data_IF_500176837109
#
_entry.id   IF_500176837109
#
_cell.length_a   1.000
_cell.length_b   1.000
_cell.length_c   1.000
_cell.angle_alpha   90.00
_cell.angle_beta   90.00
_cell.angle_gamma   90.00
#
_symmetry.space_group_name_H-M   'P 1'
#
loop_
_entity.id
_entity.type
_entity.pdbx_description
1 polymer ?
#
# COMPACT_ATOMS: atom_id res chain seq x y z
N UNK A 1 -2.33 -1.43 19.24
CA UNK A 1 -3.47 -2.01 18.82
C UNK A 1 -3.98 -1.90 17.17
N UNK A 2 -3.53 -1.28 16.63
CA UNK A 2 -3.54 -0.93 14.98
C UNK A 2 -2.50 -1.67 14.41
N UNK A 3 -1.18 -1.61 14.65
CA UNK A 3 0.06 -2.15 14.42
C UNK A 3 -0.57 -3.93 13.42
N UNK A 4 -1.22 -4.74 14.67
CA UNK A 4 -1.48 -6.04 14.91
C UNK A 4 -2.59 -6.60 13.68
N UNK A 5 -3.36 -5.71 13.70
CA UNK A 5 -4.77 -5.97 12.47
C UNK A 5 -4.38 -5.62 10.99
N UNK A 6 -3.45 -3.98 10.95
CA UNK A 6 -2.31 -4.02 9.66
C UNK A 6 -1.69 -5.40 9.03
N UNK A 7 -0.77 -6.11 10.25
CA UNK A 7 -0.04 -7.36 9.58
C UNK A 7 -1.11 -8.53 8.87
N UNK A 8 -2.15 -8.43 10.17
CA UNK A 8 -3.35 -9.62 9.82
C UNK A 8 -3.73 -9.53 8.58
N UNK A 9 -4.19 -8.06 8.37
CA UNK A 9 -4.52 -7.67 6.87
C UNK A 9 -3.91 -7.99 5.47
N UNK A 10 -2.41 -8.07 5.83
CA UNK A 10 -1.26 -7.44 5.19
C UNK A 10 -1.25 -9.35 4.29
N UNK A 11 -0.86 -10.14 5.86
CA UNK A 11 -1.40 -11.05 5.24
C UNK A 11 -2.46 -11.92 4.68
N UNK A 12 -3.82 -11.43 5.01
CA UNK A 12 -4.87 -11.81 3.97
C UNK A 12 -4.82 -11.22 2.26
N UNK A 13 -4.22 -10.52 2.28
CA UNK A 13 -3.56 -9.97 1.14
C UNK A 13 -3.09 -10.63 -0.03
N UNK A 14 -1.84 -11.16 0.62
CA UNK A 14 -0.60 -11.91 0.48
C UNK A 14 -1.43 -13.69 0.27
N UNK A 15 -2.57 -13.60 1.20
CA UNK A 15 -3.19 -14.89 0.58
C UNK A 15 -4.56 -14.85 -0.95
N UNK A 16 -4.90 -13.54 -0.66
CA UNK A 16 -5.81 -13.53 -1.96
C UNK A 16 -4.96 -12.15 -2.72
N UNK A 17 -3.70 -12.22 -3.25
CA UNK A 17 -3.36 -11.17 -4.31
C UNK A 17 -4.18 -10.38 -5.54
N UNK A 18 -5.31 -11.11 -5.85
CA UNK A 18 -6.57 -10.60 -6.65
C UNK A 18 -7.22 -9.59 -5.85
N UNK A 19 -7.50 -9.60 -4.90
CA UNK A 19 -8.75 -9.07 -4.41
C UNK A 19 -8.11 -7.35 -3.94
N UNK A 20 -8.40 -6.50 -5.12
CA UNK A 20 -8.01 -5.53 -5.41
C UNK A 20 -8.51 -4.38 -4.60
N UNK A 21 -9.87 -4.74 -3.64
CA UNK A 21 -10.61 -4.00 -2.71
C UNK A 21 -9.81 -4.42 -1.30
N UNK A 22 -9.64 -5.45 -1.40
CA UNK A 22 -8.65 -5.68 0.48
C UNK A 22 -7.49 -5.22 0.10
N UNK A 23 -6.77 -4.95 -0.97
CA UNK A 23 -5.28 -4.05 -0.82
C UNK A 23 -5.35 -2.77 -0.62
N UNK A 24 -6.34 -2.08 -1.56
CA UNK A 24 -7.01 -0.78 -1.28
C UNK A 24 -7.09 -0.16 0.15
N UNK A 25 -7.85 -1.13 0.99
CA UNK A 25 -7.91 -1.02 2.58
C UNK A 25 -7.13 -0.92 2.62
N UNK A 26 -6.20 -2.18 2.94
CA UNK A 26 -4.27 -2.15 3.63
C UNK A 26 -4.07 -0.31 2.98
N UNK A 27 -3.88 -0.66 1.74
CA UNK A 27 -2.78 1.18 1.48
C UNK A 27 -3.45 2.33 2.43
N UNK A 28 -4.99 2.24 2.51
CA UNK A 28 -5.07 3.34 2.79
C UNK A 28 -5.40 3.35 4.70
N UNK A 29 -5.33 2.30 5.38
CA UNK A 29 -4.85 2.38 6.52
C UNK A 29 -3.26 2.47 7.06
N UNK A 30 -2.60 2.02 6.03
CA UNK A 30 -1.08 2.46 6.21
C UNK A 30 -0.62 3.71 5.94
N UNK A 31 -1.50 4.35 5.26
CA UNK A 31 -1.07 5.66 4.90
C UNK A 31 -1.66 6.65 6.45
N UNK A 32 -2.51 6.15 6.94
CA UNK A 32 -3.51 6.81 7.89
C UNK A 32 -2.21 6.57 9.06
N UNK A 33 -1.96 5.24 9.33
CA UNK A 33 -1.52 4.88 10.06
C UNK A 33 0.50 5.40 10.24
N UNK A 34 1.00 6.21 9.16
CA UNK A 34 2.18 6.81 8.77
C UNK A 34 3.32 6.16 8.23
N UNK A 35 2.75 5.21 7.84
CA UNK A 35 3.53 3.76 6.36
C UNK A 35 3.27 4.04 5.26
N UNK A 36 3.22 5.19 4.36
CA UNK A 36 2.74 5.67 2.96
C UNK A 36 4.33 4.67 2.12
N UNK A 37 5.42 4.51 2.69
CA UNK A 37 6.20 3.32 1.86
C UNK A 37 5.48 2.37 1.18
N UNK A 38 4.70 1.77 2.47
CA UNK A 38 4.35 0.49 2.40
C UNK A 38 3.43 0.59 1.55
N UNK A 39 2.15 1.45 1.45
CA UNK A 39 1.00 1.95 1.11
C UNK A 39 1.46 1.87 -0.50
N UNK A 40 2.46 2.76 -1.26
CA UNK A 40 3.20 2.73 -2.71
C UNK A 40 3.05 1.71 -3.20
N UNK A 41 3.66 0.92 -2.40
CA UNK A 41 3.82 -0.20 -3.16
C UNK A 41 2.67 -1.63 -3.27
N UNK A 42 1.70 -1.11 -2.70
CA UNK A 42 0.33 -1.72 -2.78
C UNK A 42 -0.81 -1.30 -3.74
N UNK A 43 -0.43 0.03 -3.54
CA UNK A 43 -1.46 1.27 -5.05
C UNK A 43 -0.78 1.15 -6.49
N UNK A 44 0.67 0.90 -6.47
CA UNK A 44 1.43 0.80 -7.91
C UNK A 44 0.60 -0.44 -8.32
N UNK A 45 0.95 -1.58 -7.61
CA UNK A 45 -0.21 -3.27 -7.77
C UNK A 45 -1.18 -3.13 -8.68
N UNK A 46 -2.06 -2.03 -7.71
CA UNK A 46 -3.31 -2.30 -8.22
C UNK A 46 -3.41 -1.16 -9.35
N UNK A 47 -2.74 -0.19 -9.92
CA UNK A 47 -2.91 0.71 -10.50
C UNK A 47 -1.93 -0.04 -11.96
N UNK A 48 -0.56 -1.06 -11.91
CA UNK A 48 -0.63 -1.78 -12.77
C UNK A 48 -1.94 -2.48 -13.62
N UNK A 49 -2.83 -2.94 -12.77
CA UNK A 49 -3.74 -4.27 -13.40
C UNK A 49 -4.84 -3.27 -13.51
N UNK A 50 -5.27 -1.78 -13.36
CA UNK A 50 -6.36 -1.50 -12.90
C UNK A 50 -5.73 0.41 -13.07
N UNK A 51 -5.30 1.00 -14.30
CA UNK A 51 -4.55 2.16 -14.47
C UNK A 51 -5.93 3.06 -14.23
N UNK A 52 -6.96 2.74 -14.67
CA UNK A 52 -8.22 3.87 -14.46
C UNK A 52 -8.75 3.94 -13.20
N UNK A 53 -8.36 2.96 -11.98
CA UNK A 53 -9.37 3.32 -11.07
C UNK A 53 -8.55 4.51 -9.96
N UNK A 54 -9.48 5.57 -9.89
CA UNK A 54 -9.80 6.28 -9.65
C UNK A 54 -9.31 6.42 -8.21
N UNK A 55 -9.70 5.87 -7.05
CA UNK A 55 -9.62 5.50 -5.62
C UNK A 55 -8.01 5.48 -5.71
N UNK A 56 -7.58 3.97 -6.40
CA UNK A 56 -6.36 3.94 -5.81
C UNK A 56 -5.18 5.35 -6.61
N UNK A 57 -5.42 6.18 -7.50
CA UNK A 57 -4.80 7.06 -7.80
C UNK A 57 -4.45 8.47 -6.91
N UNK A 58 -6.15 8.60 -6.21
CA UNK A 58 -6.29 9.51 -5.01
C UNK A 58 -5.45 9.07 -4.29
N UNK A 59 -5.60 7.98 -3.60
CA UNK A 59 -4.64 7.32 -2.44
C UNK A 59 -3.35 7.12 -3.09
N UNK A 60 -2.58 7.04 -4.12
CA UNK A 60 -1.33 7.34 -4.29
C UNK A 60 -0.84 8.55 -4.24
N UNK A 61 -1.55 9.95 -4.73
CA UNK A 61 -1.52 11.12 -4.57
C UNK A 61 -1.44 11.87 -3.35
N UNK A 62 -2.61 11.68 -2.34
CA UNK A 62 -2.22 11.23 -0.60
C UNK A 62 -0.88 11.00 0.29
N UNK A 63 -0.53 9.52 -0.69
CA UNK A 63 0.60 8.76 0.19
C UNK A 63 1.63 9.86 -0.30
N UNK A 64 2.06 10.40 -1.41
CA UNK A 64 2.87 11.01 -1.86
C UNK A 64 2.89 12.57 -1.59
N UNK A 65 1.88 12.96 -1.30
CA UNK A 65 1.91 13.98 -0.71
C UNK A 65 2.00 14.69 0.62
N UNK A 66 1.61 13.40 1.46
CA UNK A 66 2.01 13.63 2.92
C UNK A 66 3.17 12.74 3.15
N UNK A 67 4.23 12.54 2.56
CA UNK A 67 5.28 11.87 2.19
C UNK A 67 6.63 11.96 1.44
N UNK A 68 6.49 12.86 1.40
CA UNK A 68 8.11 13.80 0.10
C UNK A 68 9.25 13.60 2.03
N UNK A 69 9.02 12.68 2.84
CA UNK A 69 10.24 12.38 3.61
C UNK A 69 10.74 10.72 3.55
N UNK A 70 10.08 10.20 2.72
CA UNK A 70 10.15 8.34 3.05
C UNK A 70 11.34 7.74 1.93
N UNK A 71 12.41 7.62 2.52
CA UNK A 71 13.11 7.09 1.60
C UNK A 71 13.09 6.08 0.80
N UNK A 72 14.26 6.30 -0.37
CA UNK A 72 13.90 4.84 -1.53
C UNK A 72 13.76 3.42 -0.99
N UNK A 73 12.93 2.70 -1.89
CA UNK A 73 13.58 1.46 -1.94
C UNK A 73 14.31 0.47 -1.15
N UNK A 74 14.75 -0.35 -0.03
CA UNK A 74 15.79 -0.73 0.63
C UNK A 74 16.07 -2.22 -0.36
N UNK A 75 17.09 -2.26 -1.17
CA UNK A 75 16.59 -3.60 -1.71
C UNK A 75 17.28 -4.69 -0.93
N UNK A 76 16.41 -5.36 -1.03
CA UNK A 76 16.08 -6.76 -0.08
C UNK A 76 17.65 -7.48 -0.58
N UNK A 77 18.19 -7.91 1.04
CA UNK A 77 19.43 -8.72 0.62
C UNK A 77 19.39 -10.20 0.33
N UNK A 78 19.68 -10.91 -1.30
CA UNK A 78 20.02 -12.02 -1.49
C UNK A 78 21.36 -12.34 -0.66
N UNK A 79 20.73 -13.59 -0.46
CA UNK A 79 22.46 -14.73 0.28
C UNK A 79 23.88 -14.59 -0.12
#
# INVERSE_FOLDING_TARGET
>A
MSSSLIESLLAAVAARPDDLTLRLHVAELLIDAGRPGDAIAQLAAVLAQQPQHEQAQALMARALGGGAAAAPPQPAPAP
#
